data_IF_387407508342
#
_entry.id   IF_387407508342
#
_cell.length_a   1.000
_cell.length_b   1.000
_cell.length_c   1.000
_cell.angle_alpha   90.00
_cell.angle_beta   90.00
_cell.angle_gamma   90.00
#
_symmetry.space_group_name_H-M   'P 1'
#
loop_
_entity.id
_entity.type
_entity.pdbx_description
1 polymer ?
#
# COMPACT_ATOMS: atom_id res chain seq x y z
N UNK A 1 -10.01 12.27 0.85
CA UNK A 1 -9.89 10.63 1.26
C UNK A 1 -11.29 11.13 0.00
N UNK A 2 -11.55 9.29 -0.83
CA UNK A 2 -12.66 9.20 -1.98
C UNK A 2 -14.08 8.84 -0.81
N UNK A 3 -14.77 9.38 -1.48
CA UNK A 3 -16.21 9.50 -1.05
C UNK A 3 -16.77 9.09 -2.44
N UNK A 4 -18.38 8.59 -1.97
CA UNK A 4 -19.09 8.09 -3.16
C UNK A 4 -20.35 8.64 -2.40
N UNK A 5 -21.08 9.49 -3.32
CA UNK A 5 -21.98 10.55 -2.83
C UNK A 5 -23.26 9.50 -3.90
N UNK A 6 -24.22 9.48 -3.68
CA UNK A 6 -25.47 9.17 -4.12
C UNK A 6 -26.68 9.46 -3.34
N UNK A 7 -27.39 10.74 -3.67
CA UNK A 7 -28.57 11.70 -3.73
C UNK A 7 -27.65 11.99 -2.25
N UNK A 8 -28.42 11.75 -0.92
CA UNK A 8 -28.52 12.79 0.16
C UNK A 8 -27.48 11.86 1.15
N UNK A 9 -26.89 10.76 0.58
CA UNK A 9 -26.36 9.96 1.27
C UNK A 9 -24.22 9.53 1.10
N UNK A 10 -23.74 9.62 1.77
CA UNK A 10 -22.07 8.99 1.34
C UNK A 10 -21.82 7.98 1.74
N UNK A 11 -20.72 7.66 1.78
CA UNK A 11 -19.99 6.49 2.33
C UNK A 11 -18.37 7.06 1.95
N UNK A 12 -17.64 7.34 2.91
CA UNK A 12 -15.99 7.84 3.02
C UNK A 12 -15.36 6.49 3.16
N UNK A 13 -13.52 7.07 2.74
CA UNK A 13 -12.69 6.32 3.01
C UNK A 13 -13.25 4.30 1.67
N UNK A 14 -12.26 4.13 1.63
CA UNK A 14 -12.31 2.71 1.07
C UNK A 14 -13.39 1.50 2.14
N UNK A 15 -14.66 1.68 1.03
CA UNK A 15 -15.71 0.67 1.78
C UNK A 15 -16.38 -0.21 1.24
N UNK A 16 -15.94 -1.01 0.17
CA UNK A 16 -16.61 -1.71 -1.02
C UNK A 16 -17.88 -2.16 -0.39
N UNK A 17 -18.24 -2.75 0.69
CA UNK A 17 -19.81 -2.77 1.49
C UNK A 17 -20.34 -1.69 1.07
N UNK A 18 -19.84 -0.66 2.25
CA UNK A 18 -20.69 0.39 1.61
C UNK A 18 -20.96 1.25 1.51
N UNK A 19 -20.40 1.04 -0.53
CA UNK A 19 -20.76 1.41 -1.72
C UNK A 19 -21.32 0.29 -2.33
N UNK A 20 -21.30 -0.59 -2.37
CA UNK A 20 -22.41 -1.61 -2.92
C UNK A 20 -24.06 -1.24 -1.98
N UNK A 21 -24.26 -1.07 -0.75
CA UNK A 21 -25.77 -0.87 -0.25
C UNK A 21 -25.78 0.51 -1.01
N UNK A 22 -24.93 1.11 -0.85
CA UNK A 22 -25.30 3.19 -1.17
C UNK A 22 -25.80 2.74 -2.79
N UNK A 23 -25.04 2.20 -3.59
CA UNK A 23 -25.63 1.58 -5.08
C UNK A 23 -26.02 0.96 -5.38
N UNK A 24 -26.91 0.13 -4.35
CA UNK A 24 -27.85 -1.05 -4.59
C UNK A 24 -27.40 -2.25 -5.53
N UNK A 25 -26.63 -2.30 -5.29
CA UNK A 25 -25.87 -3.67 -6.19
C UNK A 25 -24.76 -4.81 -5.48
N UNK A 26 -25.25 -5.52 -5.83
CA UNK A 26 -24.32 -7.03 -4.99
C UNK A 26 -22.84 -6.86 -5.05
N UNK A 27 -22.55 -6.94 -3.48
CA UNK A 27 -21.20 -6.79 -3.54
C UNK A 27 -20.97 -8.86 -3.00
N UNK A 28 -19.84 -9.20 -3.45
CA UNK A 28 -19.56 -10.52 -2.84
C UNK A 28 -18.26 -10.83 -2.93
N UNK A 29 -18.00 -10.57 -1.13
CA UNK A 29 -16.93 -10.02 -0.74
C UNK A 29 -16.04 -11.67 -0.78
N UNK A 30 -16.62 -13.08 -1.55
CA UNK A 30 -16.39 -13.99 -0.83
C UNK A 30 -15.28 -14.68 -1.81
N UNK A 31 -14.39 -13.63 -2.64
CA UNK A 31 -13.39 -13.89 -3.22
C UNK A 31 -12.34 -12.90 -2.69
N UNK A 32 -12.14 -13.34 -1.38
CA UNK A 32 -11.02 -12.69 -0.29
C UNK A 32 -10.12 -13.67 -0.61
N UNK A 33 -8.12 -13.02 -1.13
CA UNK A 33 -7.29 -13.80 -1.16
C UNK A 33 -7.15 -14.00 0.64
N UNK A 34 -6.60 -15.95 0.62
CA UNK A 34 -6.31 -15.88 1.84
C UNK A 34 -4.67 -15.20 2.85
N UNK A 35 -5.02 -14.73 4.14
CA UNK A 35 -3.80 -13.92 4.63
C UNK A 35 -2.37 -14.44 4.19
N UNK A 36 -2.05 -15.53 3.98
CA UNK A 36 -0.73 -16.48 3.55
C UNK A 36 -0.37 -15.58 2.11
N UNK A 37 -1.50 -15.82 1.35
CA UNK A 37 -1.67 -15.35 -0.34
C UNK A 37 -1.05 -13.90 -0.03
N UNK A 38 -2.06 -12.82 0.38
CA UNK A 38 -1.62 -11.55 0.79
C UNK A 38 -0.22 -11.16 1.09
N UNK A 39 0.05 -11.33 2.33
CA UNK A 39 1.39 -11.34 2.65
C UNK A 39 2.31 -11.82 1.63
N UNK A 40 2.81 -13.20 1.05
CA UNK A 40 3.29 -13.24 -0.47
C UNK A 40 3.36 -12.35 -1.21
N UNK A 41 2.28 -12.01 -1.77
CA UNK A 41 2.03 -10.65 -2.79
C UNK A 41 2.47 -9.26 -2.01
N UNK A 42 2.38 -9.22 -0.83
CA UNK A 42 2.72 -7.82 -0.33
C UNK A 42 4.22 -7.68 -0.30
N UNK A 43 4.93 -8.80 -0.01
CA UNK A 43 5.97 -9.05 0.48
C UNK A 43 7.05 -8.96 -0.82
N UNK A 44 6.49 -9.28 -2.32
CA UNK A 44 6.65 -9.24 -3.49
C UNK A 44 6.83 -8.07 -4.19
N UNK A 45 5.47 -7.42 -3.57
CA UNK A 45 5.58 -6.31 -4.33
C UNK A 45 6.39 -5.19 -3.59
N UNK A 46 6.70 -5.32 -1.91
CA UNK A 46 7.75 -4.34 -1.41
C UNK A 46 9.44 -4.96 -1.58
N UNK A 47 9.21 -6.18 -2.18
CA UNK A 47 10.93 -6.44 -2.91
C UNK A 47 10.83 -5.75 -4.20
N UNK A 48 10.01 -6.04 -4.76
CA UNK A 48 10.02 -4.94 -6.29
C UNK A 48 10.00 -3.32 -5.74
N UNK A 49 9.42 -2.88 -5.23
CA UNK A 49 10.26 -1.84 -4.56
C UNK A 49 11.20 -0.78 -4.32
N UNK A 50 11.47 -2.18 -3.31
CA UNK A 50 13.07 -2.19 -2.66
C UNK A 50 13.78 -1.81 -4.22
N UNK A 51 14.29 -2.88 -5.07
CA UNK A 51 14.36 -3.01 -5.88
C UNK A 51 14.87 -2.27 -7.11
N UNK A 52 13.49 -1.63 -7.02
CA UNK A 52 13.72 -0.43 -8.04
C UNK A 52 14.07 1.13 -7.40
N UNK A 53 13.68 0.95 -6.22
CA UNK A 53 14.48 2.41 -5.54
C UNK A 53 15.72 2.17 -5.67
N UNK A 54 16.20 1.15 -5.45
CA UNK A 54 17.86 0.73 -5.46
C UNK A 54 18.64 1.86 -6.73
N UNK A 55 17.87 1.18 -7.61
CA UNK A 55 18.51 2.13 -9.21
C UNK A 55 17.58 3.00 -9.24
N UNK A 56 17.27 4.29 -8.64
CA UNK A 56 16.65 5.37 -8.93
C UNK A 56 17.89 6.27 -8.54
N UNK A 57 18.18 7.32 -9.60
CA UNK A 57 19.48 8.16 -9.14
C UNK A 57 18.71 9.30 -8.49
N UNK A 58 19.69 9.33 -7.15
CA UNK A 58 19.22 10.53 -6.34
C UNK A 58 18.74 11.79 -7.30
N UNK A 59 19.28 12.54 -7.80
CA UNK A 59 18.43 13.69 -8.25
C UNK A 59 17.19 13.18 -9.19
N UNK A 60 16.53 12.48 -9.10
CA UNK A 60 15.31 12.41 -9.29
C UNK A 60 14.37 12.39 -8.23
N UNK A 61 14.88 11.83 -6.89
CA UNK A 61 14.12 11.55 -5.31
C UNK A 61 13.41 12.86 -5.04
N UNK A 62 13.60 14.27 -5.51
CA UNK A 62 12.91 15.18 -5.04
C UNK A 62 11.87 15.50 -6.38
N UNK A 63 12.22 14.87 -7.37
CA UNK A 63 11.20 15.03 -8.79
C UNK A 63 9.68 15.20 -7.80
N UNK A 64 8.85 15.90 -8.65
CA UNK A 64 7.25 15.43 -8.37
C UNK A 64 6.79 15.19 -9.55
N UNK A 65 6.17 14.38 -9.99
CA UNK A 65 5.27 13.86 -10.86
C UNK A 65 3.88 14.57 -11.15
N UNK A 66 3.80 15.21 -11.90
CA UNK A 66 2.27 16.66 -12.36
C UNK A 66 1.18 15.80 -11.69
N UNK A 67 0.48 14.63 -12.05
CA UNK A 67 -0.20 13.85 -11.42
C UNK A 67 -0.57 13.75 -10.28
N UNK A 68 1.05 14.12 -9.05
CA UNK A 68 0.90 14.12 -8.00
C UNK A 68 1.47 15.11 -6.87
N UNK A 69 1.21 15.48 -5.91
CA UNK A 69 1.86 16.31 -5.79
C UNK A 69 2.67 15.73 -4.50
N UNK A 70 3.82 15.06 -4.40
CA UNK A 70 4.28 13.91 -3.23
C UNK A 70 5.57 13.77 -4.66
N UNK A 71 6.82 13.85 -4.15
CA UNK A 71 8.00 13.84 -4.86
C UNK A 71 8.62 12.50 -4.46
N UNK A 72 8.86 12.10 -5.33
CA UNK A 72 9.41 10.07 -5.77
C UNK A 72 10.17 9.41 -4.19
N UNK A 73 11.04 10.33 -3.52
CA UNK A 73 11.34 9.81 -2.17
C UNK A 73 10.15 9.32 -1.14
N UNK A 74 9.06 10.64 -1.03
CA UNK A 74 8.33 9.94 -0.70
C UNK A 74 7.21 9.37 -0.93
N UNK A 75 6.98 9.04 -2.66
CA UNK A 75 6.04 8.16 -3.17
C UNK A 75 6.52 6.63 -2.35
N UNK A 76 8.24 6.93 -2.24
CA UNK A 76 8.92 5.13 -2.05
C UNK A 76 8.71 5.22 -0.71
N UNK A 77 9.05 6.04 0.24
CA UNK A 77 8.70 5.99 1.47
C UNK A 77 7.22 5.75 2.13
N UNK A 78 6.34 6.38 1.55
CA UNK A 78 4.96 5.88 1.55
C UNK A 78 4.81 4.08 1.47
N UNK A 79 4.97 3.30 0.48
CA UNK A 79 4.83 2.57 0.17
C UNK A 79 4.47 1.24 1.34
N UNK A 80 6.49 1.74 1.30
CA UNK A 80 6.90 1.02 3.18
C UNK A 80 6.50 1.55 4.72
N UNK A 81 6.02 2.45 4.20
CA UNK A 81 5.68 2.85 5.64
C UNK A 81 3.83 3.00 6.08
N UNK A 82 3.36 2.91 5.02
CA UNK A 82 1.99 2.12 5.11
C UNK A 82 1.73 0.75 5.31
N UNK A 83 2.13 0.50 5.06
CA UNK A 83 3.29 -1.42 4.91
C UNK A 83 2.93 -1.97 6.36
N UNK A 84 4.30 -1.15 7.19
CA UNK A 84 4.39 -1.27 8.81
C UNK A 84 3.34 -0.76 9.62
N UNK A 85 3.00 0.74 8.93
CA UNK A 85 1.65 0.77 9.47
C UNK A 85 0.53 -0.34 9.81
N UNK A 86 0.64 -1.73 8.24
CA UNK A 86 -0.10 -2.50 8.61
C UNK A 86 -0.54 -2.96 10.39
N UNK A 87 0.98 -3.62 10.35
CA UNK A 87 1.39 -4.82 11.36
C UNK A 87 1.16 -3.33 12.80
N UNK A 88 1.62 -2.05 13.27
CA UNK A 88 1.55 -1.13 13.73
C UNK A 88 -0.18 -1.11 14.39
N UNK A 89 -0.93 -0.85 13.39
CA UNK A 89 -2.37 -1.00 13.55
C UNK A 89 -2.74 -2.27 13.94
N UNK A 90 -2.74 -3.44 13.55
CA UNK A 90 -3.16 -4.50 14.45
C UNK A 90 -2.76 -4.83 15.69
N UNK A 91 -1.29 -4.62 15.60
CA UNK A 91 -0.85 -4.88 17.21
C UNK A 91 -1.50 -3.71 18.49
N UNK A 92 -1.59 -2.11 17.81
CA UNK A 92 -1.81 -1.39 18.67
C UNK A 92 -3.61 -1.33 18.38
N UNK A 93 -4.37 -1.92 17.77
CA UNK A 93 -5.48 -1.76 17.34
C UNK A 93 -6.34 -0.63 16.41
N UNK A 94 -5.38 0.09 16.26
CA UNK A 94 -5.49 1.98 15.66
C UNK A 94 -4.75 2.03 14.93
N UNK A 95 -5.06 2.76 13.49
CA UNK A 95 -4.52 3.43 12.61
C UNK A 95 -4.77 4.98 12.59
N UNK A 96 -4.08 5.71 12.70
CA UNK A 96 -4.50 7.49 12.44
C UNK A 96 -4.08 7.75 11.34
N UNK A 97 -5.01 8.99 10.89
CA UNK A 97 -4.24 9.74 9.58
C UNK A 97 -2.59 9.87 9.16
N UNK A 98 -1.73 10.21 11.00
CA UNK A 98 -1.10 10.87 10.49
C UNK A 98 0.16 9.69 10.42
N UNK A 99 -0.08 8.31 9.91
CA UNK A 99 0.51 7.57 9.34
C UNK A 99 0.86 7.61 7.92
N UNK A 100 -0.28 7.84 7.37
CA UNK A 100 -0.41 8.93 6.26
C UNK A 100 0.52 10.24 5.14
N UNK A 101 0.73 11.02 6.75
CA UNK A 101 1.06 12.24 6.50
C UNK A 101 2.49 12.30 6.26
N UNK A 102 2.49 11.12 6.87
CA UNK A 102 4.52 11.17 7.46
C UNK A 102 5.41 10.96 5.89
N UNK A 103 6.31 11.96 5.97
CA UNK A 103 7.27 11.91 4.84
C UNK A 103 8.72 11.54 5.30
N UNK A 104 9.00 11.04 4.11
CA UNK A 104 10.97 10.36 4.37
C UNK A 104 11.58 11.29 4.86
N UNK A 105 12.35 10.87 6.29
CA UNK A 105 12.89 11.35 6.98
C UNK A 105 14.60 12.01 6.18
N UNK A 106 15.14 13.05 6.56
CA UNK A 106 16.11 13.50 5.47
C UNK A 106 17.09 12.72 5.04
N UNK A 107 17.84 11.84 6.11
CA UNK A 107 18.84 10.85 6.47
C UNK A 107 18.25 9.84 5.08
N UNK A 108 17.25 9.22 4.87
CA UNK A 108 16.87 8.08 3.46
C UNK A 108 15.99 8.47 2.30
N UNK A 109 16.75 9.97 2.08
CA UNK A 109 15.28 10.34 1.12
C UNK A 109 16.54 10.26 -0.63
N UNK A 110 17.71 9.22 -0.27
CA UNK A 110 18.44 8.56 -1.25
C UNK A 110 17.58 7.49 -1.92
N UNK A 111 18.07 6.89 -2.96
CA UNK A 111 17.20 5.60 -3.59
C UNK A 111 17.92 4.57 -3.01
N UNK A 112 18.85 4.69 -2.06
CA UNK A 112 19.55 3.28 -1.39
C UNK A 112 19.10 3.52 -0.30
N UNK A 113 18.97 4.75 0.39
CA UNK A 113 18.00 4.78 1.98
C UNK A 113 17.19 4.03 1.87
N UNK A 114 16.30 4.99 1.37
CA UNK A 114 14.71 4.06 0.83
C UNK A 114 15.29 2.98 0.73
N UNK A 115 15.75 2.06 -0.19
CA UNK A 115 15.93 0.57 -0.58
C UNK A 115 16.46 0.11 1.03
N UNK A 116 17.27 0.57 1.89
CA UNK A 116 17.58 -0.05 2.78
C UNK A 116 16.33 -0.13 3.87
N UNK A 117 15.22 1.25 4.00
CA UNK A 117 14.81 1.17 5.24
C UNK A 117 13.21 0.26 4.55
N UNK A 118 13.15 0.31 3.27
CA UNK A 118 12.35 -0.79 2.60
C UNK A 118 12.54 -2.44 3.23
N UNK A 119 14.14 -2.55 3.18
CA UNK A 119 14.56 -3.98 3.77
C UNK A 119 14.13 -4.31 4.94
N UNK A 120 14.60 -3.21 5.93
CA UNK A 120 13.91 -3.21 7.52
C UNK A 120 12.81 -3.47 7.44
N UNK A 121 11.04 -2.73 6.69
CA UNK A 121 10.47 -2.82 6.66
C UNK A 121 9.81 -4.43 6.50
N UNK A 122 10.28 -4.86 5.22
CA UNK A 122 9.95 -6.32 4.83
C UNK A 122 10.40 -7.03 5.98
N UNK A 123 11.54 -7.37 6.38
CA UNK A 123 12.20 -7.84 7.59
C UNK A 123 11.50 -8.13 8.63
N UNK A 124 10.68 -7.05 9.26
CA UNK A 124 9.53 -6.58 10.32
C UNK A 124 8.15 -7.42 9.89
N UNK A 125 7.55 -7.22 8.94
CA UNK A 125 6.89 -7.56 8.59
C UNK A 125 6.85 -8.96 8.35
N UNK A 126 7.89 -9.69 7.44
CA UNK A 126 7.63 -11.25 7.85
C UNK A 126 7.94 -11.45 8.85
N UNK A 127 8.76 -11.68 10.13
CA UNK A 127 8.72 -11.61 11.16
C UNK A 127 7.10 -11.38 12.43
N UNK A 128 6.72 -10.72 11.57
CA UNK A 128 5.42 -10.39 12.19
C UNK A 128 4.05 -11.49 11.69
N UNK A 129 4.65 -11.94 10.35
CA UNK A 129 3.09 -13.10 10.03
C UNK A 129 3.85 -14.90 10.32
N UNK A 130 5.48 -14.79 10.58
CA UNK A 130 5.86 -15.60 11.42
C UNK A 130 5.64 -15.89 12.75
N UNK A 131 5.04 -14.97 13.61
CA UNK A 131 4.44 -15.16 14.96
C UNK A 131 2.87 -14.97 14.83
N UNK A 132 2.22 -14.75 13.96
CA UNK A 132 0.40 -14.33 13.61
C UNK A 132 0.47 -15.91 13.62
N UNK A 133 -0.91 -16.17 14.83
CA UNK A 133 -1.50 -17.27 14.79
C UNK A 133 -2.86 -17.06 14.17
N UNK A 134 -2.97 -16.26 13.25
CA UNK A 134 -4.08 -15.84 12.75
C UNK A 134 -5.54 -15.31 13.48
N UNK A 135 -5.88 -15.42 14.54
CA UNK A 135 -6.80 -14.61 15.29
C UNK A 135 -6.43 -13.40 14.97
N UNK A 136 -5.35 -12.45 14.82
CA UNK A 136 -5.08 -11.26 14.06
C UNK A 136 -6.30 -10.66 12.87
N UNK A 137 -5.87 -11.33 12.15
CA UNK A 137 -6.89 -11.37 11.10
C UNK A 137 -8.05 -11.15 11.23
N UNK A 138 -8.82 -11.48 12.32
CA UNK A 138 -10.17 -11.22 12.87
C UNK A 138 -10.20 -10.31 13.37
N UNK A 139 -9.23 -9.75 14.21
CA UNK A 139 -9.06 -7.93 15.24
C UNK A 139 -9.88 -7.03 14.25
N UNK A 140 -10.73 -6.08 14.92
CA UNK A 140 -11.02 -4.65 13.91
C UNK A 140 -10.29 -3.58 14.56
N UNK A 141 -9.31 -3.03 13.86
CA UNK A 141 -8.62 -1.74 13.90
C UNK A 141 -9.25 -0.81 13.56
N UNK A 142 -9.51 0.42 15.02
CA UNK A 142 -9.92 1.47 14.65
C UNK A 142 -9.04 2.25 13.88
N UNK A 143 -9.54 2.45 12.09
CA UNK A 143 -8.94 3.09 11.60
C UNK A 143 -9.45 5.07 11.49
N UNK A 144 -8.55 5.98 10.88
CA UNK A 144 -8.84 7.18 10.85
C UNK A 144 -10.31 7.40 9.88
N UNK A 145 -10.61 6.17 9.09
CA UNK A 145 -11.64 6.43 8.27
C UNK A 145 -13.10 5.52 8.40
N UNK A 146 -12.94 4.97 9.82
CA UNK A 146 -13.48 3.60 10.56
C UNK A 146 -13.32 2.61 10.76
N UNK A 147 -13.98 1.83 11.36
CA UNK A 147 -13.17 0.39 11.94
C UNK A 147 -13.21 -0.57 10.74
N UNK A 148 -11.86 -1.23 10.44
CA UNK A 148 -11.71 -2.32 9.58
C UNK A 148 -11.40 -3.55 9.92
N UNK A 149 -11.66 -4.68 9.51
CA UNK A 149 -11.30 -6.44 10.11
C UNK A 149 -9.61 -6.41 9.28
N UNK A 150 -9.28 -6.84 10.16
CA UNK A 150 -7.33 -7.26 9.68
C UNK A 150 -7.33 -7.62 8.87
N UNK A 151 -8.06 -8.79 8.01
CA UNK A 151 -8.14 -9.39 6.88
C UNK A 151 -7.99 -8.20 5.75
N UNK A 152 -9.35 -7.64 6.14
CA UNK A 152 -9.56 -6.31 4.95
C UNK A 152 -8.36 -5.19 5.06
N UNK A 153 -8.00 -4.91 6.11
CA UNK A 153 -6.91 -4.07 6.51
C UNK A 153 -5.67 -4.67 5.40
N UNK A 154 -5.08 -6.01 5.62
CA UNK A 154 -4.23 -7.00 5.07
C UNK A 154 -4.00 -6.01 3.36
N UNK A 155 -5.77 -6.76 2.98
CA UNK A 155 -6.09 -6.71 1.63
C UNK A 155 -5.47 -4.96 1.06
N UNK A 156 -6.78 -4.12 1.49
CA UNK A 156 -6.38 -2.88 1.34
C UNK A 156 -4.45 -2.80 1.63
N UNK A 157 -3.63 -2.91 2.44
CA UNK A 157 -2.53 -2.68 2.33
C UNK A 157 -1.50 -3.34 1.16
N UNK A 158 -2.22 -4.31 0.95
CA UNK A 158 -1.53 -5.11 -0.44
C UNK A 158 -1.60 -4.22 -1.59
N UNK A 159 -2.91 -3.98 -2.02
CA UNK A 159 -3.39 -3.92 -3.20
C UNK A 159 -2.84 -2.08 -2.91
N UNK A 160 -3.11 -1.39 -2.47
CA UNK A 160 -2.25 -0.37 -2.41
C UNK A 160 -0.54 -0.29 -2.47
N UNK A 161 0.04 -0.71 -1.90
CA UNK A 161 1.36 -1.30 -2.12
C UNK A 161 1.28 -0.86 -3.63
N UNK A 162 0.55 -2.15 -4.13
CA UNK A 162 0.90 -2.76 -5.65
C UNK A 162 0.45 -1.60 -6.32
N UNK A 163 -0.51 -1.06 -6.22
CA UNK A 163 -1.09 0.39 -6.63
C UNK A 163 0.15 1.53 -6.72
N UNK A 164 0.88 1.71 -5.86
CA UNK A 164 1.83 2.70 -6.10
C UNK A 164 3.10 2.10 -6.92
N UNK A 165 3.85 0.70 -7.03
CA UNK A 165 4.73 0.09 -7.26
C UNK A 165 4.22 0.33 -8.79
N UNK A 166 2.99 0.04 -9.39
CA UNK A 166 2.69 0.46 -10.62
C UNK A 166 3.12 1.77 -11.08
N UNK A 167 2.59 2.73 -9.92
CA UNK A 167 3.22 4.48 -10.30
C UNK A 167 4.69 4.69 -10.39
N UNK A 168 5.43 3.64 -9.39
CA UNK A 168 6.97 3.70 -9.30
C UNK A 168 7.17 3.28 -11.23
N UNK A 169 6.67 2.25 -11.27
CA UNK A 169 7.43 1.67 -12.52
C UNK A 169 7.45 2.66 -13.98
N UNK A 170 5.96 3.46 -13.88
CA UNK A 170 5.86 4.30 -15.02
C UNK A 170 6.38 5.79 -14.67
N UNK A 171 6.80 6.11 -13.43
CA UNK A 171 7.63 6.80 -13.43
C UNK A 171 8.95 6.40 -13.83
N UNK A 172 9.10 5.38 -13.32
CA UNK A 172 11.00 5.04 -13.75
C UNK A 172 11.33 4.99 -15.30
N UNK A 173 10.17 4.57 -16.07
CA UNK A 173 9.84 4.65 -17.67
C UNK A 173 10.23 6.76 -17.96
N UNK A 174 9.25 7.00 -17.52
CA UNK A 174 9.48 8.94 -17.80
C UNK A 174 10.58 9.35 -17.31
N UNK A 175 11.62 8.85 -16.14
CA UNK A 175 12.54 9.18 -16.00
C UNK A 175 13.68 8.89 -16.52
N UNK A 176 13.62 7.53 -17.67
CA UNK A 176 14.43 7.22 -18.15
C UNK A 176 15.31 5.96 -17.48
N UNK A 177 14.99 5.77 -16.94
CA UNK A 177 15.37 4.64 -15.43
C UNK A 177 15.36 3.19 -16.28
N UNK A 178 15.97 2.93 -16.13
CA UNK A 178 15.77 0.61 -15.89
C UNK A 178 15.77 0.14 -15.25
N UNK A 179 14.07 -0.43 -14.76
CA UNK A 179 14.26 -1.61 -13.91
C UNK A 179 15.16 -2.29 -13.90
N UNK A 180 15.70 -2.73 -12.79
CA UNK A 180 16.34 -4.12 -12.82
C UNK A 180 16.04 -5.45 -12.62
N UNK A 181 14.29 -5.47 -13.08
CA UNK A 181 13.56 -6.30 -13.22
C UNK A 181 11.92 -6.23 -14.01
N UNK A 182 11.24 -6.77 -14.78
CA UNK A 182 9.86 -6.78 -14.75
C UNK A 182 9.10 -5.86 -13.92
N UNK A 183 8.00 -5.83 -14.31
CA UNK A 183 6.85 -5.38 -13.36
C UNK A 183 5.87 -6.22 -12.35
N UNK A 184 5.76 -6.87 -11.73
CA UNK A 184 5.73 -8.21 -10.86
C UNK A 184 3.91 -7.88 -10.98
N UNK A 185 3.59 -8.55 -12.54
CA UNK A 185 1.85 -8.12 -12.91
C UNK A 185 1.03 -9.71 -12.24
N UNK A 186 2.10 -10.70 -12.13
CA UNK A 186 1.11 -11.77 -11.51
C UNK A 186 0.99 -11.33 -10.27
N UNK A 187 1.71 -10.73 -9.14
CA UNK A 187 1.75 -10.46 -7.85
C UNK A 187 0.43 -9.60 -7.62
N UNK A 188 0.10 -8.77 -9.20
CA UNK A 188 -1.48 -8.14 -8.41
C UNK A 188 -2.94 -8.82 -8.80
N UNK A 189 -2.90 -10.21 -9.40
CA UNK A 189 -4.15 -10.90 -9.74
C UNK A 189 -4.96 -10.98 -8.28
N UNK A 190 -6.05 -10.77 -9.10
CA UNK A 190 -7.21 -11.23 -8.41
C UNK A 190 -7.03 -9.84 -6.89
N UNK A 191 -6.46 -8.94 -6.48
CA UNK A 191 -6.75 -7.86 -6.28
C UNK A 191 -7.61 -6.79 -6.69
N UNK A 192 -8.16 -5.95 -5.74
CA UNK A 192 -9.37 -5.11 -5.89
C UNK A 192 -8.89 -3.63 -6.38
N UNK A 193 -7.52 -4.30 -7.50
CA UNK A 193 -6.71 -2.71 -7.89
C UNK A 193 -7.91 -1.88 -9.07
N UNK A 194 -7.52 -0.32 -8.60
CA UNK A 194 -8.44 0.24 -9.62
C UNK A 194 -7.69 0.08 -10.96
N UNK A 195 -8.72 0.67 -11.58
CA UNK A 195 -7.80 0.59 -13.58
C UNK A 195 -7.15 2.24 -14.02
N UNK A 196 -7.68 2.89 -13.33
CA UNK A 196 -6.41 3.94 -13.23
C UNK A 196 -5.61 4.15 -12.88
N UNK A 197 -4.45 4.32 -13.42
CA UNK A 197 -3.37 4.55 -12.66
C UNK A 197 -2.92 5.78 -11.25
N UNK A 198 -3.86 6.81 -11.62
CA UNK A 198 -3.82 8.42 -11.03
C UNK A 198 -5.33 8.61 -10.25
#
# INVERSE_FOLDING_TARGET
MPAIVFGDRAVHGWNPKGYAELLGVDYNPDVKLAPAVLAARLDRVLASTEALLRVMPDAHMEWTPPERKRPLADLGFHVFRLSLGFVEGIDSLRYPASVHEELAPREIRSGEGLARYGALVRARISGWFQGAGGDEFGRTVEAYWGPIGGHDFLERTTWHAAQHLRQLYVLADRLGVKPPAPEPVDAYKDLPLPKALW
#
